data_IF_284491896084
#
_entry.id   IF_284491896084
#
_cell.length_a   1.000
_cell.length_b   1.000
_cell.length_c   1.000
_cell.angle_alpha   90.00
_cell.angle_beta   90.00
_cell.angle_gamma   90.00
#
_symmetry.space_group_name_H-M   'P 1'
#
loop_
_entity.id
_entity.type
_entity.pdbx_description
1 polymer ?
#
# COMPACT_ATOMS: atom_id res chain seq x y z
N UNK A 1 0.31 4.26 -15.75
CA UNK A 1 0.00 5.15 -14.39
C UNK A 1 -1.46 5.06 -14.33
N UNK A 2 -2.45 5.69 -14.87
CA UNK A 2 -3.68 5.78 -14.32
C UNK A 2 -4.37 4.39 -13.74
N UNK A 3 -4.27 3.50 -14.28
CA UNK A 3 -4.41 2.05 -13.97
C UNK A 3 -4.27 1.49 -13.06
N UNK A 4 -2.91 1.87 -12.43
CA UNK A 4 -2.25 1.76 -11.01
C UNK A 4 -2.88 2.79 -10.21
N UNK A 5 -3.36 3.84 -10.55
CA UNK A 5 -4.13 4.71 -9.58
C UNK A 5 -5.28 4.56 -9.52
N UNK A 6 -6.13 3.93 -10.04
CA UNK A 6 -7.42 3.24 -10.07
C UNK A 6 -7.41 2.02 -8.81
N UNK A 7 -6.53 0.53 -9.71
CA UNK A 7 -6.47 0.02 -8.67
C UNK A 7 -6.39 0.04 -7.12
N UNK A 8 -5.16 1.18 -6.54
CA UNK A 8 -4.85 1.85 -5.58
C UNK A 8 -6.39 1.71 -4.89
N UNK A 9 -6.70 3.08 -5.26
CA UNK A 9 -8.05 3.43 -4.96
C UNK A 9 -8.75 2.34 -4.29
N UNK A 10 -9.34 1.66 -5.44
CA UNK A 10 -10.50 0.18 -5.45
C UNK A 10 -10.62 -0.32 -4.39
N UNK A 11 -9.01 -1.01 -4.35
CA UNK A 11 -8.60 -1.89 -3.23
C UNK A 11 -8.77 -1.69 -2.25
N UNK A 12 -7.82 -0.21 -1.76
CA UNK A 12 -8.18 -0.17 -0.16
C UNK A 12 -9.57 0.72 0.13
N UNK A 13 -10.58 1.27 -1.13
CA UNK A 13 -11.58 1.25 -0.34
C UNK A 13 -12.35 -0.03 -0.42
N UNK A 14 -12.48 -1.06 -0.78
CA UNK A 14 -12.96 -2.28 -0.67
C UNK A 14 -12.59 -2.83 0.65
N UNK A 15 -11.34 -2.54 1.16
CA UNK A 15 -10.94 -2.87 1.90
C UNK A 15 -11.61 -2.17 3.57
N UNK A 16 -11.42 -0.90 2.97
CA UNK A 16 -12.02 0.08 4.10
C UNK A 16 -13.41 -0.32 4.60
N UNK A 17 -14.32 -0.70 3.64
CA UNK A 17 -15.67 -1.10 3.84
C UNK A 17 -15.90 -2.37 4.66
N UNK A 18 -14.76 -3.45 4.53
CA UNK A 18 -14.61 -4.80 5.44
C UNK A 18 -14.17 -4.00 6.87
N UNK A 19 -13.79 -2.98 6.88
CA UNK A 19 -13.16 -2.39 8.42
C UNK A 19 -12.15 -2.97 8.69
N UNK A 20 -10.97 -3.00 7.26
CA UNK A 20 -9.63 -3.21 7.27
C UNK A 20 -9.15 -1.96 7.48
N UNK A 21 -7.66 -1.97 7.77
CA UNK A 21 -6.66 -0.70 7.53
C UNK A 21 -5.25 -0.97 7.22
N UNK A 22 -5.25 -1.53 5.52
CA UNK A 22 -4.08 -2.19 4.95
C UNK A 22 -2.63 -1.63 4.72
N UNK A 23 -1.36 -1.41 5.02
CA UNK A 23 -0.53 -0.97 4.45
C UNK A 23 -0.02 -1.37 2.80
N UNK A 24 0.04 -0.68 2.52
CA UNK A 24 0.97 -1.24 1.27
C UNK A 24 2.53 -1.47 0.77
N UNK A 25 2.47 -2.57 0.53
CA UNK A 25 4.06 -3.42 0.80
C UNK A 25 4.67 -3.50 -0.80
N UNK A 26 6.17 -2.69 -0.40
CA UNK A 26 6.61 -2.33 -1.95
C UNK A 26 8.57 -2.73 -1.48
N UNK A 27 8.68 -3.14 -3.55
CA UNK A 27 10.34 -3.24 -2.53
C UNK A 27 11.15 -1.91 -2.23
N UNK A 28 12.03 -2.06 -1.87
CA UNK A 28 13.29 -0.73 -1.33
C UNK A 28 12.99 -0.07 -2.21
N UNK A 29 14.18 -0.20 -3.87
CA UNK A 29 14.02 0.28 -4.86
C UNK A 29 12.51 1.37 -5.22
N UNK A 30 11.68 0.73 -5.35
CA UNK A 30 10.30 1.58 -5.70
C UNK A 30 9.43 2.56 -4.77
N UNK A 31 9.77 2.35 -3.42
CA UNK A 31 9.06 3.10 -2.49
C UNK A 31 9.44 4.69 -2.57
N UNK A 32 9.89 5.32 -2.84
CA UNK A 32 9.64 6.98 -2.73
C UNK A 32 9.21 7.13 -4.10
N UNK A 33 9.23 6.74 -5.27
CA UNK A 33 8.44 7.02 -6.33
C UNK A 33 6.81 6.17 -6.51
N UNK A 34 6.51 5.77 -5.10
CA UNK A 34 5.22 4.67 -5.29
C UNK A 34 4.35 6.04 -4.06
N UNK A 35 5.29 6.29 -3.25
CA UNK A 35 5.13 7.90 -2.00
C UNK A 35 4.75 8.55 -3.27
N UNK A 36 5.21 9.46 -3.61
CA UNK A 36 5.01 10.43 -4.20
C UNK A 36 3.92 10.60 -4.95
N UNK A 37 3.44 9.63 -5.87
CA UNK A 37 2.13 9.21 -5.95
C UNK A 37 1.12 8.63 -4.85
N UNK A 38 1.00 7.88 -4.24
CA UNK A 38 0.11 7.91 -3.44
C UNK A 38 -0.54 9.01 -2.98
N UNK A 39 0.74 9.68 -2.27
CA UNK A 39 0.56 10.83 -1.34
C UNK A 39 -0.27 11.72 -1.70
N UNK A 40 -0.26 12.24 -2.89
CA UNK A 40 -0.99 13.19 -3.71
C UNK A 40 -2.64 12.62 -3.33
N UNK A 41 -3.05 11.36 -2.74
CA UNK A 41 -4.54 11.23 -3.17
C UNK A 41 -4.86 10.33 -2.05
N UNK A 42 -4.21 9.58 -1.24
CA UNK A 42 -4.10 9.14 -0.13
C UNK A 42 -3.36 9.27 1.22
N UNK A 43 -3.22 10.71 1.52
CA UNK A 43 -1.87 11.12 2.07
C UNK A 43 -1.95 9.81 3.89
N UNK A 44 -3.18 9.75 4.33
CA UNK A 44 -2.89 8.79 5.49
C UNK A 44 -2.27 7.29 5.20
N UNK A 45 -2.45 6.60 4.05
CA UNK A 45 -1.91 5.33 3.36
C UNK A 45 -0.08 5.27 4.04
N UNK A 46 -0.32 4.31 4.90
CA UNK A 46 1.23 3.72 5.02
C UNK A 46 1.37 3.43 4.25
N UNK A 47 3.11 3.20 3.88
CA UNK A 47 4.01 2.68 2.31
C UNK A 47 4.71 1.99 3.01
N UNK A 48 5.67 0.57 3.35
CA UNK A 48 6.26 0.26 3.93
C UNK A 48 7.06 -0.50 2.75
N UNK A 49 8.58 -0.96 2.78
CA UNK A 49 9.47 -1.49 2.16
C UNK A 49 9.44 -3.13 2.97
N UNK A 50 9.69 -4.32 2.59
CA UNK A 50 10.43 -5.26 3.38
C UNK A 50 11.51 -5.10 4.08
N UNK A 51 12.81 -4.41 3.30
CA UNK A 51 13.72 -4.23 4.26
C UNK A 51 13.15 -3.44 5.81
N UNK A 52 12.16 -2.72 5.68
CA UNK A 52 11.56 -2.11 7.06
C UNK A 52 10.47 -3.42 8.10
N UNK A 53 10.63 -3.92 7.67
CA UNK A 53 9.60 -5.24 8.59
C UNK A 53 10.37 -6.02 9.14
N UNK A 54 10.19 -6.35 10.63
CA UNK A 54 11.30 -7.16 11.52
C UNK A 54 11.13 -8.26 10.65
N UNK A 55 12.36 -9.21 10.73
CA UNK A 55 12.29 -10.05 10.40
C UNK A 55 10.80 -11.46 11.06
N UNK A 56 10.62 -11.23 12.03
CA UNK A 56 9.96 -11.55 12.97
C UNK A 56 8.12 -11.63 12.87
N UNK A 57 7.78 -10.43 12.14
CA UNK A 57 6.50 -9.93 12.15
C UNK A 57 5.77 -10.82 11.61
N UNK A 58 4.51 -11.15 11.69
CA UNK A 58 3.57 -11.78 11.20
C UNK A 58 2.74 -11.27 10.17
N UNK A 59 2.80 -11.39 8.46
CA UNK A 59 1.97 -10.50 7.16
C UNK A 59 0.64 -11.36 6.83
N UNK A 60 -0.02 -10.78 7.23
CA UNK A 60 -1.23 -10.97 6.51
C UNK A 60 -1.40 -10.56 5.31
N UNK A 61 -1.20 -11.17 3.91
CA UNK A 61 -1.90 -10.46 2.60
C UNK A 61 -2.85 -10.56 2.79
N UNK A 62 -3.88 -9.05 2.39
CA UNK A 62 -5.25 -8.68 2.34
C UNK A 62 -5.60 -8.82 0.37
N UNK A 63 -4.15 -8.29 -0.14
CA UNK A 63 -4.62 -8.37 -1.44
C UNK A 63 -3.17 -8.28 -2.34
N UNK A 64 -3.51 -7.73 -3.94
CA UNK A 64 -2.19 -7.50 -4.34
C UNK A 64 -3.08 -6.47 -5.63
N UNK A 65 -1.99 -5.92 -6.12
CA UNK A 65 -2.35 -4.47 -6.98
C UNK A 65 -1.63 -4.46 -8.46
#
# INVERSE_FOLDING_TARGET
>A
MQRFISSVRQTFDRFAVMGESPVLLVSPAIRPYVRSIIERFRPATTILSQSEIHPKAKIRTLGQI
#
